data_IF_406322665756
#
_entry.id   IF_406322665756
#
_cell.length_a   1.000
_cell.length_b   1.000
_cell.length_c   1.000
_cell.angle_alpha   90.00
_cell.angle_beta   90.00
_cell.angle_gamma   90.00
#
_symmetry.space_group_name_H-M   'P 1'
#
loop_
_entity.id
_entity.type
_entity.pdbx_description
1 polymer ?
#
# COMPACT_ATOMS: atom_id res chain seq x y z
N UNK A 1 0.85 -4.71 32.01
CA UNK A 1 0.43 -4.97 30.75
C UNK A 1 1.78 -5.98 30.55
N UNK A 2 2.05 -6.85 29.76
CA UNK A 2 3.07 -7.40 29.14
C UNK A 2 3.42 -6.30 28.52
N UNK A 3 5.15 -6.37 28.76
CA UNK A 3 5.88 -5.20 27.49
C UNK A 3 5.56 -5.56 26.24
N UNK A 4 5.03 -4.69 25.46
CA UNK A 4 4.84 -5.39 24.11
C UNK A 4 6.15 -4.56 23.13
N UNK A 5 7.09 -5.11 23.10
CA UNK A 5 8.12 -5.29 22.15
C UNK A 5 7.83 -5.40 20.64
N UNK A 6 8.01 -4.85 19.80
CA UNK A 6 7.81 -4.40 18.86
C UNK A 6 9.13 -4.60 18.02
N UNK A 7 9.54 -5.10 16.73
CA UNK A 7 10.67 -4.85 16.12
C UNK A 7 10.45 -4.97 14.87
N UNK A 8 10.91 -4.43 13.72
CA UNK A 8 10.92 -4.35 12.48
C UNK A 8 12.01 -3.85 12.13
N UNK A 9 12.64 -5.38 11.81
CA UNK A 9 14.21 -5.34 11.08
C UNK A 9 13.90 -5.62 9.17
N UNK A 10 14.04 -4.40 8.42
CA UNK A 10 15.01 -4.75 7.39
C UNK A 10 16.15 -4.53 6.74
N UNK A 11 17.22 -5.58 6.69
CA UNK A 11 18.10 -5.70 6.19
C UNK A 11 18.50 -6.02 4.77
N UNK A 12 19.18 -5.41 4.00
CA UNK A 12 19.80 -5.97 2.57
C UNK A 12 21.19 -5.62 2.93
N UNK A 13 22.03 -6.88 1.96
CA UNK A 13 23.46 -7.13 2.27
C UNK A 13 23.67 -7.65 1.01
N UNK A 14 24.62 -6.84 0.10
CA UNK A 14 25.27 -7.23 -1.14
C UNK A 14 26.32 -8.09 -1.21
N UNK A 15 26.55 -8.66 -1.48
CA UNK A 15 28.19 -9.72 -1.89
C UNK A 15 28.85 -10.13 -3.11
N UNK A 16 29.75 -9.82 -3.60
CA UNK A 16 30.35 -10.43 -4.31
C UNK A 16 30.13 -11.65 -4.36
N UNK A 17 29.55 -12.30 -5.00
CA UNK A 17 29.02 -13.94 -4.95
C UNK A 17 29.98 -14.69 -5.55
N UNK A 18 30.42 -14.42 -6.85
CA UNK A 18 31.61 -14.75 -7.80
C UNK A 18 32.36 -13.53 -8.62
N UNK A 19 33.15 -13.21 -9.55
CA UNK A 19 33.70 -12.16 -10.22
C UNK A 19 32.59 -11.95 -10.99
N UNK A 20 31.43 -12.07 -11.65
CA UNK A 20 30.63 -11.72 -12.76
C UNK A 20 29.26 -11.69 -11.57
N UNK A 21 28.70 -12.13 -10.27
CA UNK A 21 27.35 -11.73 -9.71
C UNK A 21 27.71 -11.44 -8.60
N UNK A 22 26.17 -9.63 -8.58
CA UNK A 22 26.34 -9.88 -7.23
C UNK A 22 25.05 -10.47 -6.89
N UNK A 23 25.20 -10.96 -5.16
CA UNK A 23 24.26 -12.00 -4.58
C UNK A 23 23.71 -10.60 -3.12
N UNK A 24 22.57 -10.26 -3.49
CA UNK A 24 22.08 -9.29 -2.58
C UNK A 24 21.23 -9.98 -1.83
N UNK A 25 21.00 -9.95 -0.64
CA UNK A 25 20.22 -10.67 0.77
C UNK A 25 19.15 -9.53 1.06
N UNK A 26 17.81 -9.87 0.84
CA UNK A 26 17.09 -8.85 2.12
C UNK A 26 15.97 -9.94 2.91
N UNK A 27 15.97 -9.27 4.15
CA UNK A 27 15.55 -9.59 5.35
C UNK A 27 14.28 -8.72 5.74
N UNK A 28 13.19 -9.23 5.50
CA UNK A 28 12.32 -8.76 6.09
C UNK A 28 11.62 -9.93 7.73
N UNK A 29 11.90 -8.62 8.78
CA UNK A 29 11.83 -9.56 10.01
C UNK A 29 10.94 -8.55 11.00
N UNK A 30 9.43 -8.81 10.46
CA UNK A 30 8.80 -7.48 11.77
C UNK A 30 7.63 -8.93 12.49
N UNK A 31 7.28 -8.44 13.27
CA UNK A 31 6.33 -9.23 13.93
C UNK A 31 4.63 -9.73 13.68
N UNK A 32 4.82 -9.28 12.48
CA UNK A 32 3.34 -9.68 11.33
C UNK A 32 4.01 -10.90 10.52
N UNK A 33 4.81 -10.43 10.14
CA UNK A 33 5.92 -10.80 8.71
C UNK A 33 7.37 -10.44 8.85
N UNK A 34 7.87 -11.93 8.22
CA UNK A 34 8.99 -12.35 8.37
C UNK A 34 9.10 -13.42 7.01
N UNK A 35 10.16 -12.59 6.04
CA UNK A 35 10.70 -13.03 4.64
C UNK A 35 11.68 -12.53 4.39
N UNK A 36 12.11 -13.71 3.14
CA UNK A 36 13.67 -13.53 3.33
C UNK A 36 13.59 -13.52 1.68
N UNK A 37 14.78 -13.13 0.93
CA UNK A 37 14.63 -13.28 -0.59
C UNK A 37 16.30 -13.08 -0.95
N UNK A 38 16.66 -13.53 -2.03
CA UNK A 38 18.11 -13.83 -2.25
C UNK A 38 18.10 -13.30 -3.79
N UNK A 39 18.72 -12.33 -4.18
CA UNK A 39 18.53 -11.66 -5.49
C UNK A 39 20.14 -11.73 -6.23
N UNK A 40 20.07 -12.93 -7.28
CA UNK A 40 21.82 -13.07 -8.05
C UNK A 40 21.72 -11.88 -9.03
N UNK A 41 22.49 -11.14 -9.28
CA UNK A 41 22.50 -9.44 -10.48
C UNK A 41 23.59 -9.93 -11.32
N UNK A 42 24.07 -10.14 -12.67
CA UNK A 42 25.01 -9.89 -13.14
C UNK A 42 25.63 -8.42 -13.45
N UNK A 43 27.05 -8.36 -12.96
CA UNK A 43 27.56 -7.31 -12.65
C UNK A 43 28.47 -6.40 -14.40
N UNK A 44 27.48 -7.46 -15.37
CA UNK A 44 28.07 -6.65 -16.22
C UNK A 44 26.72 -6.11 -17.19
N UNK A 45 25.24 -6.86 -17.12
CA UNK A 45 24.20 -6.11 -17.87
C UNK A 45 23.52 -5.48 -16.53
N UNK A 46 23.59 -5.92 -15.11
CA UNK A 46 22.91 -5.33 -14.22
C UNK A 46 21.18 -5.85 -14.31
N UNK A 47 21.45 -7.24 -14.70
CA UNK A 47 19.86 -8.00 -15.11
C UNK A 47 20.10 -9.20 -13.79
N UNK A 48 18.31 -9.41 -13.48
CA UNK A 48 18.47 -10.43 -12.56
C UNK A 48 18.65 -11.94 -12.94
N UNK A 49 19.02 -13.03 -12.50
CA UNK A 49 19.57 -14.00 -13.10
C UNK A 49 18.66 -15.50 -12.41
N UNK A 50 19.15 -15.06 -10.99
CA UNK A 50 18.09 -15.82 -10.31
C UNK A 50 17.41 -15.38 -9.09
N UNK A 51 16.61 -15.97 -8.71
CA UNK A 51 15.95 -15.01 -7.34
C UNK A 51 15.00 -16.35 -6.62
N UNK A 52 15.35 -16.15 -5.27
CA UNK A 52 14.50 -16.80 -4.21
C UNK A 52 13.98 -16.35 -3.33
N UNK A 53 12.63 -16.64 -2.62
CA UNK A 53 12.09 -16.18 -1.98
C UNK A 53 11.90 -17.34 -0.63
N UNK A 54 11.86 -16.79 0.60
CA UNK A 54 11.30 -17.23 1.59
C UNK A 54 10.33 -16.84 2.83
N UNK A 55 9.11 -17.38 3.19
CA UNK A 55 8.42 -16.97 4.15
C UNK A 55 9.03 -17.52 5.38
N UNK A 56 9.50 -16.86 6.45
CA UNK A 56 9.73 -17.15 8.06
C UNK A 56 8.70 -16.90 8.98
N UNK A 57 7.85 -15.76 8.56
CA UNK A 57 6.86 -15.90 9.41
C UNK A 57 5.44 -14.79 8.48
N UNK A 58 4.33 -15.30 8.76
CA UNK A 58 3.06 -14.72 7.68
C UNK A 58 1.48 -14.73 8.63
N UNK A 59 0.67 -14.02 8.02
CA UNK A 59 -0.62 -13.75 9.31
C UNK A 59 -1.80 -14.50 7.88
N UNK A 60 -1.48 -14.54 6.56
CA UNK A 60 -2.35 -14.82 5.49
C UNK A 60 -1.78 -16.27 4.95
N UNK A 61 -2.69 -17.41 4.89
CA UNK A 61 -2.26 -18.79 4.70
C UNK A 61 -2.03 -18.86 3.48
N UNK A 62 -2.41 -18.05 2.33
CA UNK A 62 -2.15 -17.80 1.05
C UNK A 62 -0.77 -17.35 0.94
N UNK A 63 -0.04 -16.28 1.88
CA UNK A 63 1.23 -15.66 1.40
C UNK A 63 2.66 -16.27 0.43
N UNK A 64 2.64 -17.69 0.98
CA UNK A 64 3.46 -18.86 0.60
C UNK A 64 3.34 -18.94 -1.30
N UNK A 65 2.26 -18.49 -1.28
CA UNK A 65 1.70 -18.91 -2.55
C UNK A 65 2.67 -17.73 -3.39
N UNK A 66 3.41 -16.74 -3.10
CA UNK A 66 3.74 -15.84 -3.83
C UNK A 66 5.47 -16.01 -3.56
N UNK A 67 5.92 -17.24 -3.92
CA UNK A 67 7.11 -17.38 -3.95
C UNK A 67 7.61 -17.95 -5.55
N UNK A 68 6.16 -18.56 -6.37
CA UNK A 68 6.47 -19.15 -6.67
C UNK A 68 6.56 -17.95 -8.37
N UNK A 69 5.76 -16.90 -8.03
CA UNK A 69 5.41 -15.94 -8.64
C UNK A 69 6.50 -14.75 -8.76
N UNK A 70 7.55 -14.95 -7.57
CA UNK A 70 8.48 -14.23 -7.56
C UNK A 70 9.35 -14.19 -8.72
N UNK A 71 9.67 -15.52 -9.69
CA UNK A 71 10.71 -15.70 -10.23
C UNK A 71 10.16 -15.09 -11.65
N UNK A 72 9.16 -14.14 -12.42
CA UNK A 72 8.85 -13.24 -12.93
C UNK A 72 9.69 -12.23 -12.79
N UNK A 73 10.54 -11.80 -12.30
CA UNK A 73 11.42 -10.52 -11.86
C UNK A 73 13.02 -10.79 -12.44
N UNK A 74 13.09 -12.43 -12.92
CA UNK A 74 13.95 -13.39 -13.55
C UNK A 74 14.48 -12.79 -14.74
N UNK A 75 15.69 -11.96 -15.30
CA UNK A 75 15.45 -11.73 -16.58
C UNK A 75 15.38 -9.74 -16.50
N UNK A 76 14.85 -9.24 -15.61
CA UNK A 76 14.37 -7.89 -15.79
C UNK A 76 16.16 -6.95 -15.41
N UNK A 77 16.24 -5.80 -16.27
CA UNK A 77 17.55 -5.14 -16.09
C UNK A 77 17.00 -3.72 -14.96
N UNK A 78 18.47 -4.07 -13.78
CA UNK A 78 17.67 -2.93 -12.89
C UNK A 78 18.08 -1.32 -13.29
N UNK A 79 18.49 -1.34 -14.22
CA UNK A 79 18.90 -0.05 -14.82
C UNK A 79 18.18 0.29 -15.25
N UNK A 80 16.72 -0.48 -15.75
CA UNK A 80 15.37 0.12 -16.77
C UNK A 80 14.95 1.20 -16.33
N UNK A 81 14.82 2.36 -16.90
CA UNK A 81 14.15 3.36 -16.06
C UNK A 81 12.87 3.16 -15.55
N UNK A 82 11.99 2.32 -16.38
CA UNK A 82 10.64 1.98 -16.19
C UNK A 82 11.19 0.37 -14.64
N UNK A 83 11.69 -0.46 -14.74
CA UNK A 83 12.04 -1.19 -13.54
C UNK A 83 10.95 -0.99 -12.09
N UNK A 84 11.40 0.11 -11.98
CA UNK A 84 10.61 -0.17 -10.33
C UNK A 84 8.67 -0.73 -10.28
N UNK A 85 8.59 0.11 -11.49
CA UNK A 85 6.74 -0.04 -11.82
C UNK A 85 6.82 -0.93 -12.36
N UNK A 86 8.05 -1.62 -13.38
CA UNK A 86 7.34 -2.98 -13.66
C UNK A 86 7.84 -4.25 -12.83
N UNK A 87 8.68 -4.24 -11.66
CA UNK A 87 8.18 -4.90 -10.54
C UNK A 87 7.17 -4.39 -9.81
N UNK A 88 6.94 -3.69 -9.31
CA UNK A 88 5.22 -3.26 -9.12
C UNK A 88 4.62 -3.81 -9.59
N UNK A 89 4.38 -3.90 -10.85
CA UNK A 89 3.17 -4.67 -11.47
C UNK A 89 3.64 -6.35 -11.65
N UNK A 90 4.94 -6.63 -11.82
CA UNK A 90 5.28 -7.98 -12.42
C UNK A 90 5.14 -8.65 -10.26
N UNK A 91 5.84 -7.99 -9.94
CA UNK A 91 6.18 -9.05 -8.47
C UNK A 91 4.80 -8.67 -7.10
N UNK A 92 4.94 -6.88 -7.58
CA UNK A 92 3.82 -6.62 -6.44
C UNK A 92 2.45 -6.99 -6.85
N UNK A 93 2.06 -7.05 -8.00
CA UNK A 93 0.43 -7.59 -8.43
C UNK A 93 0.53 -9.13 -8.84
N UNK A 94 1.45 -9.49 -8.81
CA UNK A 94 1.32 -11.30 -9.24
C UNK A 94 1.96 -12.22 -8.04
N UNK A 95 3.11 -11.63 -7.23
CA UNK A 95 3.63 -12.35 -6.09
C UNK A 95 2.65 -11.92 -5.01
N UNK A 96 3.28 -10.84 -4.20
CA UNK A 96 3.15 -10.04 -3.07
C UNK A 96 3.62 -8.73 -3.17
N UNK A 97 3.18 -7.18 -2.38
CA UNK A 97 3.94 -6.40 -2.07
C UNK A 97 5.19 -6.26 -1.64
N UNK A 98 4.93 -7.16 -0.27
CA UNK A 98 6.22 -7.40 0.73
C UNK A 98 7.23 -7.62 0.04
N UNK A 99 7.25 -8.72 -1.15
CA UNK A 99 8.38 -9.40 -1.64
C UNK A 99 8.26 -8.26 -2.63
N UNK A 100 8.18 -7.52 -3.55
CA UNK A 100 8.03 -6.73 -4.87
C UNK A 100 9.16 -5.27 -3.71
N UNK A 101 8.73 -5.00 -2.42
CA UNK A 101 9.31 -3.84 -1.95
C UNK A 101 10.78 -4.12 -1.24
N UNK A 102 10.75 -4.93 -0.78
CA UNK A 102 12.10 -5.66 -0.19
C UNK A 102 13.01 -6.33 -1.70
N UNK A 103 12.59 -7.02 -2.53
CA UNK A 103 13.18 -6.69 -4.15
C UNK A 103 13.51 -5.62 -4.88
N UNK A 104 12.91 -4.34 -4.77
CA UNK A 104 13.50 -3.36 -4.98
C UNK A 104 14.86 -2.52 -4.32
N UNK A 105 14.48 -2.75 -3.08
CA UNK A 105 15.51 -2.54 -2.06
C UNK A 105 17.09 -3.02 -2.07
N UNK A 106 16.59 -4.53 -2.48
CA UNK A 106 18.04 -5.21 -2.81
C UNK A 106 18.74 -5.19 -3.88
N UNK A 107 17.66 -4.39 -5.25
CA UNK A 107 18.11 -4.03 -6.53
C UNK A 107 19.07 -2.49 -6.18
N UNK A 108 18.47 -1.61 -5.68
CA UNK A 108 18.81 -0.22 -5.40
C UNK A 108 20.10 -0.72 -4.65
N UNK A 109 20.20 -1.19 -3.55
CA UNK A 109 21.79 -1.53 -3.23
C UNK A 109 22.54 -1.88 -3.83
N UNK A 110 21.75 -3.05 -4.71
CA UNK A 110 23.34 -4.17 -5.72
C UNK A 110 23.20 -2.88 -6.45
N UNK A 111 22.56 -1.87 -7.46
CA UNK A 111 23.57 -1.13 -8.06
C UNK A 111 24.70 0.40 -7.22
N UNK A 112 24.15 0.57 -5.51
CA UNK A 112 25.02 0.99 -5.16
C UNK A 112 26.34 0.49 -4.99
N UNK A 113 26.60 -0.46 -4.90
CA UNK A 113 27.50 -1.67 -4.20
C UNK A 113 28.54 -1.48 -5.63
N UNK A 114 27.44 -1.94 -6.66
CA UNK A 114 28.42 -1.70 -8.50
C UNK A 114 28.77 -0.25 -8.51
N UNK A 115 28.54 1.15 -7.79
CA UNK A 115 28.89 2.02 -8.13
C UNK A 115 30.12 2.15 -7.41
N UNK A 116 30.13 1.64 -6.55
CA UNK A 116 31.47 2.17 -5.24
C UNK A 116 32.41 1.13 -5.48
N UNK A 117 33.90 1.88 -5.63
CA UNK A 117 35.21 1.05 -5.58
C UNK A 117 35.50 0.70 -4.10
N UNK A 118 34.77 -0.63 -3.77
CA UNK A 118 35.28 -0.92 -2.32
C UNK A 118 36.17 -2.13 -2.92
N UNK A 119 37.47 -1.31 -2.24
CA UNK A 119 38.60 -1.88 -2.07
C UNK A 119 38.48 -3.44 -1.05
N UNK A 120 39.37 -4.32 -1.51
CA UNK A 120 38.53 -5.66 -0.14
C UNK A 120 39.28 -5.37 0.66
N UNK A 121 38.08 -5.63 1.72
CA UNK A 121 38.69 -5.82 3.26
C UNK A 121 40.04 -6.68 3.04
N UNK A 122 40.88 -6.54 3.77
CA UNK A 122 41.54 -7.64 3.62
C UNK A 122 41.35 -8.58 4.89
N UNK A 123 41.37 -10.28 4.86
CA UNK A 123 40.83 -10.55 6.00
C UNK A 123 41.82 -10.69 6.81
N UNK A 124 41.97 -9.47 7.55
CA UNK A 124 42.63 -10.22 9.04
C UNK A 124 42.04 -10.97 9.42
N UNK A 125 42.42 -12.18 9.96
CA UNK A 125 41.58 -13.64 10.63
C UNK A 125 41.88 -13.00 11.82
N UNK A 126 40.32 -13.07 12.18
CA UNK A 126 39.82 -13.07 13.53
C UNK A 126 41.15 -14.04 14.60
N UNK A 127 41.32 -13.71 15.84
CA UNK A 127 41.95 -14.46 16.62
C UNK A 127 40.61 -15.24 17.22
N UNK A 128 40.94 -16.78 16.98
CA UNK A 128 40.40 -18.08 17.16
C UNK A 128 40.11 -18.10 19.26
N UNK A 129 39.00 -17.64 19.53
CA UNK A 129 38.57 -18.05 20.53
C UNK A 129 37.56 -19.37 20.61
N UNK A 130 38.38 -20.17 21.32
CA UNK A 130 37.73 -21.30 22.00
C UNK A 130 36.55 -21.38 22.92
N UNK A 131 35.40 -21.55 22.16
CA UNK A 131 34.27 -21.11 23.66
C UNK A 131 33.06 -22.04 22.55
N UNK A 132 32.64 -23.15 22.70
CA UNK A 132 31.71 -24.18 22.51
C UNK A 132 30.55 -24.21 23.45
N UNK A 133 29.43 -23.76 23.05
CA UNK A 133 28.13 -24.41 23.87
C UNK A 133 27.65 -25.52 22.71
N UNK A 134 27.32 -26.66 23.51
CA UNK A 134 26.24 -27.42 22.29
C UNK A 134 24.63 -26.54 22.92
N UNK A 135 23.55 -28.26 22.07
CA UNK A 135 22.30 -28.12 22.39
C UNK A 135 21.16 -27.02 22.05
N UNK A 136 21.27 -27.32 20.88
CA UNK A 136 19.24 -27.34 20.90
C UNK A 136 18.86 -28.57 19.54
N UNK A 137 18.56 -29.09 20.28
CA UNK A 137 18.28 -30.59 19.14
C UNK A 137 16.97 -30.25 18.79
N UNK A 138 16.48 -30.79 17.39
CA UNK A 138 15.50 -31.21 17.01
C UNK A 138 14.18 -31.03 17.30
N UNK A 139 13.19 -30.42 16.25
CA UNK A 139 11.51 -29.99 16.30
C UNK A 139 11.21 -31.17 14.89
N UNK A 140 10.28 -32.33 15.31
CA UNK A 140 9.77 -32.76 14.00
C UNK A 140 8.95 -32.50 12.44
N UNK A 141 9.71 -33.28 11.64
CA UNK A 141 8.35 -32.84 10.25
C UNK A 141 7.56 -33.63 10.09
N UNK A 142 6.66 -32.61 9.30
CA UNK A 142 5.09 -33.36 9.50
C UNK A 142 5.09 -34.21 7.83
N UNK A 143 4.90 -35.71 8.00
CA UNK A 143 4.36 -36.36 6.99
C UNK A 143 3.57 -35.60 5.49
N UNK A 144 4.13 -36.35 4.89
CA UNK A 144 3.51 -35.76 2.88
C UNK A 144 2.04 -37.02 2.96
N UNK A 145 1.16 -36.00 2.52
CA UNK A 145 -0.28 -37.10 2.16
C UNK A 145 0.15 -36.76 0.53
N UNK A 146 -0.37 -38.42 -0.44
CA UNK A 146 -0.37 -38.36 -1.65
C UNK A 146 -1.20 -37.34 -2.18
N UNK A 147 -0.74 -37.52 -3.92
CA UNK A 147 -0.96 -36.69 -4.98
C UNK A 147 -2.62 -37.02 -5.33
N UNK A 148 -3.25 -36.50 -5.86
CA UNK A 148 -4.52 -36.93 -6.95
C UNK A 148 -4.31 -35.93 -8.43
N UNK A 149 -4.22 -36.70 -9.54
CA UNK A 149 -3.43 -36.42 -10.68
C UNK A 149 -4.57 -35.47 -11.76
N UNK A 150 -4.34 -34.91 -12.41
CA UNK A 150 -4.70 -33.85 -13.88
C UNK A 150 -6.05 -34.27 -14.64
N UNK A 151 -6.24 -33.39 -15.39
CA UNK A 151 -6.50 -33.64 -16.37
C UNK A 151 -7.09 -32.34 -17.27
N UNK A 152 -6.22 -32.32 -18.17
CA UNK A 152 -6.13 -30.78 -18.63
C UNK A 152 -7.00 -30.48 -20.34
N UNK A 153 -7.53 -29.03 -20.68
CA UNK A 153 -7.89 -29.34 -21.90
C UNK A 153 -7.88 -28.06 -22.29
N UNK A 154 -7.04 -27.45 -23.67
CA UNK A 154 -6.69 -25.98 -24.18
C UNK A 154 -7.70 -25.02 -24.78
N UNK A 155 -7.47 -23.96 -24.62
CA UNK A 155 -8.13 -22.94 -24.63
C UNK A 155 -7.95 -22.48 -25.73
N UNK A 156 -8.42 -21.56 -27.00
CA UNK A 156 -8.03 -21.27 -27.91
C UNK A 156 -7.40 -19.65 -27.84
N UNK A 157 -6.42 -18.81 -28.64
CA UNK A 157 -5.85 -17.27 -28.16
C UNK A 157 -7.35 -16.66 -29.31
N UNK A 158 -7.21 -15.34 -28.86
CA UNK A 158 -7.76 -13.81 -28.88
C UNK A 158 -7.30 -13.24 -29.31
N UNK A 159 -7.51 -12.40 -30.54
CA UNK A 159 -6.31 -11.44 -31.07
C UNK A 159 -6.44 -9.93 -30.38
N UNK A 160 -5.05 -9.36 -30.50
CA UNK A 160 -4.85 -7.97 -30.32
C UNK A 160 -5.74 -6.82 -31.27
N UNK A 161 -5.88 -6.00 -30.40
CA UNK A 161 -6.43 -4.89 -31.24
C UNK A 161 -5.08 -3.73 -31.38
N UNK A 162 -5.24 -2.93 -32.42
CA UNK A 162 -3.49 -2.25 -32.71
C UNK A 162 -3.82 -0.81 -32.15
N UNK A 163 -2.48 0.17 -31.91
CA UNK A 163 -2.62 1.14 -31.50
C UNK A 163 -2.59 2.52 -31.92
N UNK A 164 -3.41 3.32 -31.46
CA UNK A 164 -3.32 4.70 -31.69
C UNK A 164 -4.88 6.04 -31.67
N UNK A 165 -4.21 6.93 -30.35
CA UNK A 165 -4.08 8.66 -31.29
C UNK A 165 -4.64 8.65 -29.75
N UNK A 166 -3.29 9.79 -29.01
CA UNK A 166 -3.71 10.27 -27.93
C UNK A 166 -4.99 11.76 -28.17
N UNK A 167 -5.75 12.56 -27.45
CA UNK A 167 -6.27 13.90 -28.41
C UNK A 167 -5.85 14.58 -27.04
N UNK A 168 -5.80 15.43 -27.18
CA UNK A 168 -5.39 16.97 -26.28
C UNK A 168 -6.21 17.26 -25.35
N UNK A 169 -5.95 17.19 -24.01
CA UNK A 169 -7.26 17.56 -22.62
C UNK A 169 -7.24 19.27 -22.84
N UNK A 170 -8.86 19.46 -22.82
CA UNK A 170 -9.31 21.13 -23.22
C UNK A 170 -9.58 20.49 -21.60
N UNK A 171 -9.56 21.47 -20.69
CA UNK A 171 -10.31 22.18 -19.27
C UNK A 171 -11.73 22.13 -19.58
N UNK A 172 -12.41 21.07 -19.23
CA UNK A 172 -13.99 21.37 -18.99
C UNK A 172 -14.32 22.20 -17.12
N UNK A 173 -15.19 22.81 -17.40
CA UNK A 173 -15.73 23.70 -15.98
C UNK A 173 -15.75 22.32 -14.85
N UNK A 174 -15.84 22.42 -13.54
CA UNK A 174 -16.31 21.20 -12.62
C UNK A 174 -17.94 21.07 -12.63
N UNK A 175 -18.66 19.66 -12.46
CA UNK A 175 -19.47 19.72 -12.59
C UNK A 175 -20.22 20.63 -11.26
N UNK A 176 -21.29 21.20 -11.50
CA UNK A 176 -21.89 22.06 -10.32
C UNK A 176 -22.56 20.98 -9.59
N UNK A 177 -22.44 20.71 -8.14
CA UNK A 177 -23.01 19.64 -7.31
C UNK A 177 -24.20 20.82 -7.25
N UNK A 178 -25.62 20.67 -7.69
CA UNK A 178 -26.51 21.63 -7.29
C UNK A 178 -27.45 20.96 -6.44
N UNK A 179 -26.97 20.27 -5.44
CA UNK A 179 -28.22 19.92 -4.38
C UNK A 179 -26.99 20.57 -2.51
N UNK A 180 -26.50 21.50 -2.75
CA UNK A 180 -26.01 21.76 -1.34
C UNK A 180 -25.24 21.05 -0.76
N UNK A 181 -24.81 21.22 0.09
CA UNK A 181 -23.43 20.31 1.13
C UNK A 181 -22.12 20.98 0.64
N UNK A 182 -21.39 19.73 0.70
CA UNK A 182 -19.09 20.11 0.64
C UNK A 182 -18.67 18.70 -0.33
N UNK A 183 -18.25 18.82 -0.70
CA UNK A 183 -17.15 17.68 -1.57
C UNK A 183 -15.84 17.78 -1.08
N UNK A 184 -15.26 16.81 -0.50
CA UNK A 184 -14.05 16.42 0.36
C UNK A 184 -13.12 15.33 -0.07
N UNK A 185 -11.94 15.44 -0.74
CA UNK A 185 -11.16 14.47 -0.87
C UNK A 185 -11.05 13.73 0.20
N UNK A 186 -10.81 12.52 0.78
CA UNK A 186 -10.71 12.04 2.26
C UNK A 186 -9.52 11.56 2.20
N UNK A 187 -8.45 11.06 1.27
CA UNK A 187 -7.55 10.21 0.91
C UNK A 187 -6.64 10.71 0.31
N UNK A 188 -5.50 11.32 0.73
CA UNK A 188 -4.41 11.75 -0.27
C UNK A 188 -3.16 12.01 0.42
N UNK A 189 -1.94 11.68 0.06
CA UNK A 189 -0.61 11.71 0.25
C UNK A 189 0.56 12.94 -0.30
N UNK A 190 1.10 13.46 0.71
CA UNK A 190 1.96 14.38 0.22
C UNK A 190 3.57 14.60 0.63
N UNK A 191 4.10 15.24 0.00
CA UNK A 191 6.12 15.32 0.12
C UNK A 191 5.66 16.55 1.29
N UNK A 192 6.65 16.55 2.14
CA UNK A 192 7.39 15.58 2.25
C UNK A 192 6.93 14.49 3.69
N UNK A 193 5.20 15.22 3.80
CA UNK A 193 4.83 14.09 5.14
C UNK A 193 5.11 12.32 5.13
N UNK A 194 4.64 11.94 3.74
CA UNK A 194 4.51 10.69 3.41
C UNK A 194 5.76 10.40 2.55
N UNK A 195 6.66 9.33 2.82
CA UNK A 195 7.92 8.82 1.23
C UNK A 195 6.79 8.27 0.42
N UNK A 196 5.83 7.97 0.17
CA UNK A 196 5.32 7.24 -0.82
C UNK A 196 4.50 8.35 -1.97
N UNK A 197 4.57 9.59 -1.72
CA UNK A 197 4.30 10.78 -2.38
C UNK A 197 5.79 11.66 -2.99
N UNK A 198 5.55 12.09 -4.10
CA UNK A 198 5.86 12.97 -4.57
C UNK A 198 6.33 14.49 -4.72
N UNK A 199 4.92 15.13 -4.60
CA UNK A 199 4.01 15.97 -4.48
C UNK A 199 3.76 16.85 -3.56
N UNK A 200 4.23 18.40 -3.89
CA UNK A 200 3.61 18.91 -2.84
C UNK A 200 2.41 19.18 -2.04
N UNK A 201 2.25 19.65 -0.70
CA UNK A 201 1.20 19.89 -0.04
C UNK A 201 0.36 21.11 -1.09
N UNK A 202 1.12 22.00 -1.17
CA UNK A 202 0.70 23.38 -1.75
C UNK A 202 0.50 22.98 -3.32
N UNK A 203 0.92 21.92 -4.08
CA UNK A 203 0.00 21.68 -5.50
C UNK A 203 -1.02 20.33 -5.48
N UNK A 204 -0.97 19.99 -4.34
CA UNK A 204 -2.59 18.96 -4.21
C UNK A 204 -3.45 20.06 -3.77
N UNK A 205 -3.24 21.31 -2.99
CA UNK A 205 -4.10 22.17 -3.07
C UNK A 205 -4.98 22.91 -3.63
N UNK A 206 -4.07 23.50 -4.66
CA UNK A 206 -4.01 24.48 -5.64
C UNK A 206 -4.58 23.08 -7.05
N UNK A 207 -4.76 21.91 -6.85
CA UNK A 207 -5.17 21.33 -8.11
C UNK A 207 -7.05 21.10 -7.44
N UNK A 208 -6.76 20.59 -6.03
CA UNK A 208 -7.96 20.23 -5.69
C UNK A 208 -9.30 21.90 -5.64
N UNK A 209 -8.55 22.61 -5.85
CA UNK A 209 -9.20 24.03 -5.64
C UNK A 209 -9.76 24.71 -7.19
N UNK A 210 -8.53 23.90 -8.49
CA UNK A 210 -8.99 24.03 -9.91
C UNK A 210 -9.62 23.47 -10.04
N UNK A 211 -9.89 21.97 -9.41
CA UNK A 211 -10.81 21.30 -10.29
C UNK A 211 -12.57 21.34 -9.23
N UNK A 212 -12.28 21.71 -8.64
CA UNK A 212 -13.80 22.93 -7.73
C UNK A 212 -13.85 21.79 -6.60
N UNK A 213 -13.42 20.72 -5.98
CA UNK A 213 -13.38 20.74 -4.75
C UNK A 213 -13.59 21.04 -4.01
N UNK A 214 -14.70 21.09 -2.59
CA UNK A 214 -14.96 22.20 -1.13
C UNK A 214 -13.62 21.82 -0.44
N UNK A 215 -13.26 20.68 -0.03
CA UNK A 215 -11.83 20.54 0.68
C UNK A 215 -11.09 19.71 0.16
N UNK A 216 -10.28 19.04 1.19
CA UNK A 216 -9.02 17.89 1.41
C UNK A 216 -8.95 17.90 2.34
N UNK A 217 -8.29 16.35 2.79
CA UNK A 217 -7.78 15.89 3.75
C UNK A 217 -6.27 15.38 3.85
N UNK A 218 -5.55 16.11 4.28
CA UNK A 218 -3.62 15.01 4.30
C UNK A 218 -3.82 14.10 5.51
N UNK A 219 -3.70 12.68 4.87
CA UNK A 219 -4.05 11.41 5.44
C UNK A 219 -2.87 11.06 5.31
N UNK A 220 -1.65 11.58 5.36
CA UNK A 220 -0.28 11.52 5.29
C UNK A 220 -0.02 9.66 6.20
N UNK A 221 0.48 8.49 5.68
CA UNK A 221 1.14 7.76 6.43
C UNK A 221 1.83 8.07 7.51
N UNK A 222 1.31 7.63 8.91
CA UNK A 222 1.55 7.55 10.07
C UNK A 222 2.35 9.50 10.81
N UNK A 223 1.58 10.42 9.60
CA UNK A 223 1.94 11.29 10.34
C UNK A 223 0.47 12.38 10.35
N UNK A 224 0.50 12.82 11.32
CA UNK A 224 -0.62 14.25 11.91
C UNK A 224 -0.26 15.42 12.11
N UNK A 225 -0.91 16.05 10.99
CA UNK A 225 -1.04 17.39 10.62
C UNK A 225 -1.27 17.92 12.17
N UNK A 226 -0.64 18.70 12.39
CA UNK A 226 -0.82 20.12 13.64
C UNK A 226 -1.82 21.23 13.20
N UNK A 227 -2.81 21.76 14.11
CA UNK A 227 -3.79 22.25 14.22
C UNK A 227 -3.28 23.61 13.17
N UNK A 228 -2.09 24.09 13.84
CA UNK A 228 -1.29 25.56 13.22
C UNK A 228 -1.37 25.31 11.94
N UNK A 229 -0.23 24.10 11.30
CA UNK A 229 -0.16 24.00 10.22
C UNK A 229 -1.31 24.00 9.22
N UNK A 230 -2.27 23.55 9.67
CA UNK A 230 -3.26 23.28 8.71
C UNK A 230 -4.42 24.86 8.31
N UNK A 231 -4.10 25.35 9.69
CA UNK A 231 -4.74 26.70 9.44
C UNK A 231 -3.89 27.56 8.43
N UNK A 232 -2.54 27.44 8.69
CA UNK A 232 -1.57 27.94 7.70
C UNK A 232 -2.07 27.80 6.44
N UNK A 233 -2.27 26.71 6.14
CA UNK A 233 -2.61 26.19 4.72
C UNK A 233 -3.66 26.38 3.96
N UNK A 234 -4.80 26.36 5.00
CA UNK A 234 -6.19 27.07 4.72
C UNK A 234 -6.00 28.21 4.07
N UNK A 235 -5.76 29.21 4.91
CA UNK A 235 -5.79 30.84 4.97
C UNK A 235 -4.44 30.65 3.73
N UNK A 236 -3.60 30.29 3.51
CA UNK A 236 -2.89 30.57 2.35
C UNK A 236 -2.96 30.25 1.26
N UNK A 237 -4.22 29.20 1.13
CA UNK A 237 -4.25 28.87 -0.44
C UNK A 237 -6.21 29.11 -0.50
N UNK A 238 -6.66 29.77 1.04
CA UNK A 238 -8.49 30.29 0.49
C UNK A 238 -9.24 29.12 0.63
N UNK A 239 -8.89 27.70 0.94
CA UNK A 239 -8.96 26.64 1.08
C UNK A 239 -9.71 25.80 2.06
N UNK A 240 -10.45 24.57 1.88
CA UNK A 240 -10.72 24.42 3.40
C UNK A 240 -9.87 22.88 3.32
N UNK A 241 -8.46 22.87 4.13
CA UNK A 241 -7.27 21.59 4.33
C UNK A 241 -7.88 21.12 5.51
N UNK A 242 -7.62 20.02 5.83
CA UNK A 242 -8.26 19.11 7.17
C UNK A 242 -6.97 18.44 7.42
N UNK A 243 -7.27 17.89 8.48
CA UNK A 243 -5.94 16.73 8.90
C UNK A 243 -6.99 15.38 8.95
N UNK A 244 -6.20 14.05 8.88
CA UNK A 244 -6.23 13.07 8.99
C UNK A 244 -5.28 11.98 9.54
N UNK A 245 -4.75 11.10 9.32
CA UNK A 245 -3.98 9.88 8.99
C UNK A 245 -3.36 8.88 8.43
N UNK A 246 -3.28 8.34 7.53
CA UNK A 246 -3.64 6.86 7.36
C UNK A 246 -2.73 6.09 7.83
N UNK A 247 -3.18 5.28 9.45
CA UNK A 247 -2.48 4.33 9.72
C UNK A 247 -1.88 2.69 9.44
N UNK A 248 -1.12 1.76 9.23
CA UNK A 248 -0.64 0.78 9.07
C UNK A 248 -1.08 0.03 10.22
N UNK A 249 -2.18 -0.60 10.08
CA UNK A 249 -2.39 -2.29 11.64
C UNK A 249 -2.25 -3.20 10.64
N UNK A 250 -1.96 -4.36 11.70
CA UNK A 250 -2.04 -5.64 11.52
C UNK A 250 -3.15 -6.64 10.34
N UNK A 251 -4.36 -5.21 10.32
CA UNK A 251 -5.44 -5.77 9.51
C UNK A 251 -5.52 -5.20 8.03
N UNK A 252 -4.40 -4.20 8.26
CA UNK A 252 -4.72 -3.48 6.69
C UNK A 252 -4.24 -1.60 7.36
N UNK A 253 -4.45 -0.87 5.93
CA UNK A 253 -4.45 0.82 6.27
C UNK A 253 -6.17 1.41 6.87
N UNK A 254 -5.96 2.20 7.68
CA UNK A 254 -6.98 2.69 8.34
C UNK A 254 -6.77 4.81 8.39
N UNK A 255 -7.65 5.33 7.48
CA UNK A 255 -8.15 6.63 7.98
C UNK A 255 -8.50 6.70 8.84
N UNK A 256 -7.93 7.41 10.04
CA UNK A 256 -8.31 8.21 11.08
C UNK A 256 -8.49 9.79 11.28
N UNK A 257 -9.38 9.98 11.63
CA UNK A 257 -9.93 11.32 11.74
C UNK A 257 -10.16 11.51 13.15
N UNK A 258 -9.78 12.71 13.75
CA UNK A 258 -9.84 13.46 15.14
C UNK A 258 -9.15 12.75 16.23
N UNK A 259 -8.20 12.31 15.72
CA UNK A 259 -7.04 11.21 16.90
C UNK A 259 -5.95 12.59 17.56
N UNK A 260 -5.89 12.85 18.48
CA UNK A 260 -4.82 14.02 19.27
C UNK A 260 -3.88 13.27 19.76
N UNK A 261 -3.35 12.13 18.85
CA UNK A 261 -1.66 11.62 18.93
C UNK A 261 -1.08 11.12 17.52
N UNK A 262 -0.37 10.94 17.30
CA UNK A 262 0.48 10.08 15.91
C UNK A 262 0.32 8.36 16.92
N UNK A 263 0.40 7.75 15.43
CA UNK A 263 0.68 6.26 15.95
C UNK A 263 2.01 5.45 14.44
N UNK A 264 3.03 6.01 15.77
CA UNK A 264 4.21 5.36 14.23
C UNK A 264 4.26 3.97 14.74
N UNK A 265 4.43 3.34 13.03
CA UNK A 265 4.92 2.07 13.10
C UNK A 265 3.70 1.28 12.60
N UNK A 266 3.62 -0.20 12.78
CA UNK A 266 2.41 -0.53 12.76
C UNK A 266 1.95 -0.87 14.14
N UNK A 267 0.49 -0.86 13.98
CA UNK A 267 -0.39 -0.80 15.61
C UNK A 267 -1.13 -2.54 15.24
N UNK A 268 -2.08 -2.59 16.42
CA UNK A 268 -2.98 -3.82 15.77
C UNK A 268 -3.93 -2.74 15.69
N UNK A 269 -5.11 -3.09 14.77
CA UNK A 269 -6.72 -2.72 14.57
C UNK A 269 -7.36 -2.39 16.10
N UNK A 270 -7.02 -3.17 17.36
CA UNK A 270 -7.33 -2.81 18.67
C UNK A 270 -7.01 -1.61 19.08
N UNK A 271 -5.65 -1.52 19.46
CA UNK A 271 -4.74 -0.96 19.64
C UNK A 271 -4.90 0.28 18.94
N UNK A 272 -5.31 0.75 18.02
CA UNK A 272 -5.53 1.98 16.77
C UNK A 272 -6.82 2.24 17.40
N UNK A 273 -8.02 1.42 17.88
CA UNK A 273 -9.26 1.54 18.19
C UNK A 273 -9.26 1.95 20.02
N UNK A 274 -8.86 2.05 20.36
CA UNK A 274 -8.68 2.27 22.10
C UNK A 274 -7.75 3.32 22.23
N UNK A 275 -6.71 3.84 21.39
CA UNK A 275 -5.54 4.94 20.97
C UNK A 275 -6.40 5.98 20.57
N UNK A 276 -7.11 5.64 19.56
CA UNK A 276 -7.77 6.72 18.56
C UNK A 276 -8.58 7.94 19.93
N UNK A 277 -9.66 6.97 20.11
CA UNK A 277 -10.18 7.68 21.63
C UNK A 277 -11.64 7.59 21.09
N UNK A 278 -12.85 7.77 21.89
CA UNK A 278 -14.25 7.39 21.57
C UNK A 278 -14.49 8.11 20.26
N UNK A 279 -13.94 9.66 20.52
CA UNK A 279 -14.27 10.43 19.13
C UNK A 279 -13.43 10.31 17.74
N UNK A 280 -12.35 9.74 17.69
CA UNK A 280 -11.76 9.12 16.31
C UNK A 280 -13.23 8.71 15.56
N UNK A 281 -12.89 9.00 14.10
CA UNK A 281 -13.64 8.26 13.38
C UNK A 281 -12.83 7.33 12.32
N UNK A 282 -13.02 6.16 12.19
CA UNK A 282 -11.97 5.18 11.67
C UNK A 282 -12.88 4.68 10.48
N UNK A 283 -11.83 4.61 9.15
CA UNK A 283 -12.29 4.23 7.81
C UNK A 283 -11.42 2.95 7.08
N UNK A 284 -12.25 2.13 7.17
CA UNK A 284 -11.23 1.04 6.40
C UNK A 284 -10.27 1.17 5.15
N UNK A 285 -9.49 2.07 5.13
CA UNK A 285 -8.79 2.50 3.25
C UNK A 285 -8.65 0.80 3.06
N UNK A 286 -8.94 1.26 1.40
CA UNK A 286 -8.80 0.15 0.31
C UNK A 286 -9.05 -1.00 0.56
N UNK A 287 -9.77 -1.89 1.32
CA UNK A 287 -9.22 -3.17 2.59
C UNK A 287 -8.60 -4.11 1.66
N UNK A 288 -9.43 -4.13 0.62
CA UNK A 288 -9.45 -5.40 -0.80
C UNK A 288 -8.09 -5.24 -1.80
N UNK A 289 -7.26 -4.19 -1.85
CA UNK A 289 -6.51 -3.96 -2.40
C UNK A 289 -5.68 -5.06 -2.57
N UNK A 290 -5.17 -5.43 -3.47
CA UNK A 290 -4.50 -6.31 -4.20
C UNK A 290 -5.26 -7.60 -4.22
N UNK A 291 -6.47 -7.75 -3.71
CA UNK A 291 -7.20 -8.93 -3.25
C UNK A 291 -7.97 -9.92 -4.38
N UNK A 292 -8.81 -8.76 -5.62
CA UNK A 292 -9.05 -9.08 -6.80
C UNK A 292 -8.38 -8.58 -8.20
N UNK A 293 -6.99 -8.39 -8.13
CA UNK A 293 -6.65 -8.73 -9.40
C UNK A 293 -6.25 -10.02 -9.65
N UNK A 294 -6.33 -10.98 -9.37
CA UNK A 294 -6.85 -12.26 -9.45
C UNK A 294 -8.18 -12.48 -9.65
N UNK A 295 -8.73 -13.70 -10.63
CA UNK A 295 -10.02 -13.62 -11.11
C UNK A 295 -10.48 -14.80 -9.62
N UNK A 296 -11.72 -13.96 -9.19
CA UNK A 296 -12.70 -14.41 -7.83
C UNK A 296 -12.62 -15.52 -7.53
N UNK A 297 -12.68 -16.42 -7.98
CA UNK A 297 -12.62 -17.54 -8.09
C UNK A 297 -10.85 -18.59 -7.44
N UNK A 298 -10.28 -17.86 -7.43
CA UNK A 298 -8.36 -18.63 -7.02
C UNK A 298 -8.34 -18.33 -5.62
N UNK A 299 -8.62 -16.90 -4.85
CA UNK A 299 -8.33 -16.39 -3.71
C UNK A 299 -9.53 -16.77 -2.26
N UNK A 300 -10.45 -17.77 -3.18
CA UNK A 300 -11.65 -18.18 -2.10
C UNK A 300 -12.35 -16.56 -1.23
N UNK A 301 -11.85 -15.78 -1.32
CA UNK A 301 -12.39 -14.79 -0.46
C UNK A 301 -13.56 -14.19 -0.83
N UNK A 302 -14.63 -15.05 -0.25
CA UNK A 302 -16.36 -14.73 -1.08
C UNK A 302 -16.47 -13.05 0.09
N UNK A 303 -17.40 -12.66 -0.43
CA UNK A 303 -18.34 -11.72 0.40
C UNK A 303 -18.41 -12.12 2.18
N UNK A 304 -19.39 -12.91 2.26
CA UNK A 304 -19.34 -13.96 3.81
C UNK A 304 -18.09 -13.71 4.20
N UNK A 305 -16.63 -14.36 3.85
CA UNK A 305 -15.31 -14.28 4.16
C UNK A 305 -14.78 -13.49 4.56
N UNK A 306 -15.07 -12.50 3.66
CA UNK A 306 -14.43 -11.07 3.70
C UNK A 306 -15.22 -10.05 4.97
N UNK A 307 -16.16 -10.33 4.92
CA UNK A 307 -17.37 -9.61 6.32
C UNK A 307 -16.85 -10.23 7.68
N UNK A 308 -16.10 -11.54 8.08
CA UNK A 308 -15.58 -12.23 9.15
C UNK A 308 -14.26 -11.49 9.41
N UNK A 309 -13.67 -10.68 8.80
CA UNK A 309 -12.27 -10.45 8.82
C UNK A 309 -12.39 -9.05 10.20
N UNK A 310 -11.58 -9.44 11.28
CA UNK A 310 -11.61 -8.45 12.39
C UNK A 310 -11.21 -7.13 12.01
N UNK A 311 -10.93 -6.97 11.32
CA UNK A 311 -10.86 -4.94 10.63
C UNK A 311 -12.39 -4.52 10.55
N UNK A 312 -13.71 -5.02 10.77
CA UNK A 312 -14.91 -4.75 10.10
C UNK A 312 -15.61 -4.33 11.77
N UNK A 313 -14.83 -4.81 12.70
CA UNK A 313 -15.38 -4.51 14.26
C UNK A 313 -14.88 -3.38 14.72
N UNK A 314 -13.68 -3.16 14.44
CA UNK A 314 -13.37 -1.81 15.35
C UNK A 314 -13.26 -0.26 14.34
N UNK A 315 -13.68 -0.29 12.93
CA UNK A 315 -13.98 0.96 12.18
C UNK A 315 -15.44 1.21 11.88
N UNK A 316 -15.24 2.62 11.35
CA UNK A 316 -17.00 2.97 11.27
C UNK A 316 -17.57 2.88 9.86
N UNK A 317 -16.66 3.30 9.32
CA UNK A 317 -16.85 3.17 7.93
C UNK A 317 -15.80 2.24 6.87
N UNK A 318 -16.14 2.47 5.63
CA UNK A 318 -15.37 1.33 4.71
C UNK A 318 -15.11 2.19 3.65
N UNK A 319 -13.54 2.72 3.12
CA UNK A 319 -13.55 3.30 1.60
C UNK A 319 -13.78 2.20 0.36
N UNK A 320 -15.27 2.60 -0.38
CA UNK A 320 -15.61 1.74 -1.45
C UNK A 320 -15.26 2.26 -2.60
N UNK A 321 -14.80 3.82 -3.21
CA UNK A 321 -14.28 4.30 -3.92
C UNK A 321 -12.76 4.62 -3.97
N UNK A 322 -11.73 4.27 -3.91
CA UNK A 322 -10.38 4.41 -3.68
C UNK A 322 -9.32 4.39 -5.69
N UNK A 323 -8.95 5.45 -5.55
CA UNK A 323 -7.86 5.51 -6.88
C UNK A 323 -6.93 4.96 -7.44
N UNK A 324 -6.75 3.99 -6.24
CA UNK A 324 -5.28 3.15 -6.49
C UNK A 324 -5.71 1.73 -6.87
N UNK A 325 -6.81 1.13 -6.28
CA UNK A 325 -7.37 -0.32 -6.65
C UNK A 325 -8.21 -0.29 -8.13
N UNK A 326 -8.93 -1.38 -8.59
CA UNK A 326 -9.33 -1.73 -9.57
C UNK A 326 -10.67 -1.38 -9.26
N UNK A 327 -12.07 -1.23 -10.65
CA UNK A 327 -12.97 -1.48 -10.14
C UNK A 327 -14.18 -2.51 -9.21
N UNK A 328 -13.32 -3.49 -9.72
CA UNK A 328 -13.63 -4.68 -9.29
C UNK A 328 -13.32 -4.85 -7.60
N UNK A 329 -12.27 -4.14 -7.19
CA UNK A 329 -11.82 -4.27 -5.69
C UNK A 329 -12.66 -3.14 -5.00
N UNK A 330 -13.22 -1.94 -5.87
CA UNK A 330 -14.21 -1.08 -5.25
C UNK A 330 -15.61 -1.64 -5.08
N UNK A 331 -16.02 -2.03 -6.28
CA UNK A 331 -17.44 -3.38 -6.20
C UNK A 331 -17.41 -3.63 -5.10
N UNK A 332 -16.42 -5.07 -5.07
CA UNK A 332 -16.17 -5.82 -3.69
C UNK A 332 -16.20 -5.22 -2.12
N UNK A 333 -15.16 -4.32 -2.18
CA UNK A 333 -15.44 -3.12 -0.84
C UNK A 333 -16.95 -2.61 -0.50
N UNK A 334 -17.62 -2.22 -1.68
CA UNK A 334 -18.94 -1.91 -1.48
C UNK A 334 -19.99 -3.02 -1.15
N UNK A 335 -19.83 -3.95 -1.55
CA UNK A 335 -20.66 -5.57 -1.84
C UNK A 335 -20.47 -5.22 0.60
N UNK A 336 -19.14 -5.61 0.64
CA UNK A 336 -18.81 -6.13 2.31
C UNK A 336 -19.48 -4.68 2.88
N UNK A 337 -19.22 -3.60 2.60
CA UNK A 337 -19.82 -2.54 3.46
C UNK A 337 -21.64 -2.63 3.46
N UNK A 338 -21.91 -2.98 2.29
CA UNK A 338 -23.44 -2.58 2.18
C UNK A 338 -23.76 -4.25 3.20
N UNK A 339 -23.77 -5.42 3.00
CA UNK A 339 -23.77 -6.87 3.43
C UNK A 339 -23.52 -6.09 5.29
N UNK A 340 -22.87 -5.37 5.56
CA UNK A 340 -22.16 -5.02 7.24
C UNK A 340 -22.82 -3.56 7.73
N UNK A 341 -23.88 -3.18 7.00
CA UNK A 341 -24.60 -1.97 6.87
C UNK A 341 -23.21 -0.57 7.65
N UNK A 342 -22.22 -0.64 6.96
CA UNK A 342 -21.47 0.36 6.67
C UNK A 342 -21.35 1.04 6.19
N UNK A 343 -21.30 2.52 6.84
CA UNK A 343 -21.44 3.64 6.08
C UNK A 343 -19.97 3.64 4.64
N UNK A 344 -20.06 4.35 3.38
CA UNK A 344 -19.27 4.34 2.63
C UNK A 344 -18.35 5.77 1.96
N UNK A 345 -17.41 5.47 1.81
CA UNK A 345 -16.69 6.75 2.00
C UNK A 345 -15.93 6.86 0.52
N UNK A 346 -15.62 7.75 -0.01
CA UNK A 346 -14.52 7.92 -1.44
C UNK A 346 -13.43 8.97 -1.00
N UNK A 347 -12.07 8.47 -1.62
CA UNK A 347 -10.94 9.06 -1.62
C UNK A 347 -10.02 8.78 -3.02
N UNK A 348 -9.60 9.23 -3.31
CA UNK A 348 -8.41 10.02 -4.14
C UNK A 348 -6.96 8.88 -3.90
N UNK A 349 -7.13 8.66 -2.97
CA UNK A 349 -5.61 8.04 -2.41
C UNK A 349 -4.44 9.06 -3.33
N UNK A 350 -4.38 9.94 -3.82
CA UNK A 350 -3.55 10.75 -4.97
C UNK A 350 -2.37 10.35 -4.06
N UNK A 351 -1.18 10.19 -4.88
CA UNK A 351 0.25 10.09 -4.55
C UNK A 351 0.88 11.20 -6.08
N UNK A 352 0.24 12.01 -6.69
CA UNK A 352 1.17 12.85 -7.82
C UNK A 352 -0.83 13.92 -7.93
N UNK A 353 -0.37 14.97 -8.50
CA UNK A 353 -1.69 16.00 -8.78
C UNK A 353 -2.72 15.55 -9.92
N UNK A 354 -2.35 14.60 -11.15
CA UNK A 354 -3.18 14.29 -11.50
C UNK A 354 -4.42 12.98 -10.94
N UNK A 355 -4.63 12.60 -9.91
CA UNK A 355 -5.12 11.57 -8.93
C UNK A 355 -5.90 12.68 -8.25
N UNK A 356 -5.77 13.40 -7.77
CA UNK A 356 -6.76 14.47 -6.95
C UNK A 356 -7.93 14.32 -6.91
N UNK A 357 -8.78 13.87 -6.09
CA UNK A 357 -10.34 14.18 -7.06
C UNK A 357 -10.94 13.09 -7.45
N UNK A 358 -9.69 11.78 -8.10
CA UNK A 358 -10.47 10.72 -8.62
C UNK A 358 -12.00 10.39 -8.33
N UNK A 359 -11.93 10.52 -7.02
CA UNK A 359 -12.90 9.61 -6.18
C UNK A 359 -12.70 10.69 -5.05
N UNK A 360 -13.91 11.15 -4.09
CA UNK A 360 -14.60 11.83 -3.33
C UNK A 360 -15.47 11.56 -2.47
N UNK A 361 -15.80 12.70 -0.93
CA UNK A 361 -16.69 11.79 -0.55
C UNK A 361 -18.11 12.80 -0.78
N UNK A 362 -19.16 13.41 -0.72
CA UNK A 362 -20.04 14.33 -0.57
C UNK A 362 -21.02 13.99 0.59
N UNK A 363 -20.91 15.24 1.42
CA UNK A 363 -21.83 15.15 2.74
C UNK A 363 -22.92 16.34 2.28
N UNK A 364 -23.72 16.25 2.84
CA UNK A 364 -24.79 16.84 3.00
C UNK A 364 -25.02 18.18 3.46
N UNK A 365 -23.93 18.32 4.72
CA UNK A 365 -23.64 19.58 5.45
C UNK A 365 -22.62 20.30 4.51
N UNK A 366 -22.57 21.69 4.61
CA UNK A 366 -21.39 21.99 4.39
C UNK A 366 -19.91 22.27 5.98
N UNK A 367 -19.50 21.94 5.64
CA UNK A 367 -18.34 21.45 6.77
C UNK A 367 -17.06 22.91 6.73
N UNK A 368 -16.47 23.19 7.46
CA UNK A 368 -15.29 24.51 7.84
C UNK A 368 -14.23 24.11 8.74
N UNK A 369 -14.57 23.46 9.56
CA UNK A 369 -13.33 22.43 10.52
C UNK A 369 -13.80 21.33 10.40
N UNK A 370 -12.03 20.63 11.73
CA UNK A 370 -12.14 19.27 12.10
C UNK A 370 -13.33 18.59 12.65
N UNK A 371 -14.29 19.18 13.52
CA UNK A 371 -14.93 19.45 14.43
C UNK A 371 -16.43 19.09 13.66
N UNK A 372 -16.53 19.67 12.47
CA UNK A 372 -17.50 19.97 11.33
C UNK A 372 -17.24 18.42 10.19
N UNK A 373 -16.55 18.18 10.28
CA UNK A 373 -16.00 16.67 9.42
C UNK A 373 -16.70 15.62 10.76
N UNK A 374 -16.05 15.42 11.40
CA UNK A 374 -16.27 14.37 12.76
C UNK A 374 -17.77 14.40 13.15
N UNK A 375 -18.56 15.61 13.15
CA UNK A 375 -19.89 15.63 13.26
C UNK A 375 -20.60 14.82 12.05
N UNK A 376 -20.28 15.57 10.58
CA UNK A 376 -20.90 14.93 9.52
C UNK A 376 -20.55 13.30 9.31
N UNK A 377 -19.46 13.17 9.59
CA UNK A 377 -19.10 11.46 9.82
C UNK A 377 -20.22 10.60 10.64
N UNK A 378 -19.95 11.49 11.52
CA UNK A 378 -20.68 10.29 12.58
C UNK A 378 -22.52 10.88 12.51
N UNK A 379 -22.80 11.31 11.46
CA UNK A 379 -24.10 11.58 11.27
C UNK A 379 -24.63 10.56 10.36
N UNK A 380 -23.76 10.18 9.34
CA UNK A 380 -24.27 8.59 8.68
C UNK A 380 -24.49 9.67 7.00
N UNK A 381 -24.46 10.86 6.80
CA UNK A 381 -25.43 11.31 6.09
C UNK A 381 -24.51 12.53 4.77
N UNK A 382 -23.51 11.31 4.30
CA UNK A 382 -22.58 11.39 3.20
C UNK A 382 -22.39 10.29 2.02
N UNK A 383 -21.94 10.30 1.26
CA UNK A 383 -21.76 9.29 0.27
C UNK A 383 -20.41 9.43 -0.49
N UNK A 384 -19.71 8.08 -1.21
CA UNK A 384 -18.62 8.26 -1.89
C UNK A 384 -19.26 8.62 -3.20
N UNK A 385 -18.58 9.79 -4.01
CA UNK A 385 -18.73 10.08 -5.35
C UNK A 385 -17.72 10.02 -6.09
N UNK A 386 -17.96 9.35 -7.22
CA UNK A 386 -16.81 9.66 -8.66
C UNK A 386 -16.83 11.04 -8.92
N UNK A 387 -16.00 12.08 -9.11
CA UNK A 387 -15.27 13.27 -8.87
C UNK A 387 -14.49 13.67 -10.40
N UNK A 388 -13.95 12.96 -10.22
CA UNK A 388 -13.31 12.80 -12.07
C UNK A 388 -13.22 11.09 -12.44
N UNK A 389 -13.67 11.30 -13.99
CA UNK A 389 -13.04 10.49 -14.56
C UNK A 389 -11.85 10.68 -15.18
N UNK A 390 -10.96 9.75 -15.17
CA UNK A 390 -9.51 9.79 -15.96
C UNK A 390 -10.10 9.15 -17.49
N UNK A 391 -9.73 10.07 -18.36
CA UNK A 391 -10.12 9.40 -19.99
C UNK A 391 -8.75 8.41 -20.13
N UNK A 392 -8.11 7.66 -18.84
CA UNK A 392 -6.76 7.04 -19.46
C UNK A 392 -6.72 5.76 -19.31
N UNK A 393 -8.35 5.33 -19.48
CA UNK A 393 -8.61 3.91 -19.36
C UNK A 393 -9.64 3.53 -20.56
N UNK A 394 -9.28 3.56 -21.39
CA UNK A 394 -10.15 2.67 -22.90
C UNK A 394 -9.20 1.97 -23.54
#
# INVERSE_FOLDING_TARGET
MPDVTFIRNKIVTVEVHDGKTLLARGLLADDIYGLEIKVYIDTTGMTIHALQGQWNRWTTPECHRAIEELQRAVGACILDSDFSQKIKKTVGRLSCLHFANLLLECCDSAREAAESPVKPLEKTAAPASKETPAALAAAPQPERRPDAEAAGGPVPPVPAPEPGRQPKIQSTPAPSWKNGGCIIDLHLHSYPASPCSSVSVDDLIREAKRIGLDGLCLTDHHHRWDRDSLARLSKAHDFLVLGGNEVTTDQGDILVFGAEKDFPGIVTIQELREQAGPEAFLIAAHPFRGFLTFGVGRLGLTPEKAMQRALFRYVDAVEVLNGKVTEKENAFSREVADALHLPATGGSDAHEVSEVGLYATHFEATIHSEAELLAALRSGRFHPVVYRVNHSSV
#
